data_IF_928796617956
#
_entry.id   IF_928796617956
#
_cell.length_a   1.000
_cell.length_b   1.000
_cell.length_c   1.000
_cell.angle_alpha   90.00
_cell.angle_beta   90.00
_cell.angle_gamma   90.00
#
_symmetry.space_group_name_H-M   'P 1'
#
loop_
_entity.id
_entity.type
_entity.pdbx_description
1 polymer ?
#
# COMPACT_ATOMS: atom_id res chain seq x y z
N UNK A 1 -8.30 42.22 -15.35
CA UNK A 1 -9.27 41.75 -14.71
C UNK A 1 -9.77 40.20 -15.00
N UNK A 2 -10.01 39.89 -16.22
CA UNK A 2 -10.44 38.86 -16.97
C UNK A 2 -8.89 37.88 -17.01
N UNK A 3 -7.64 38.21 -17.10
CA UNK A 3 -6.67 37.64 -16.93
C UNK A 3 -6.55 37.10 -15.80
N UNK A 4 -6.60 37.90 -14.51
CA UNK A 4 -6.69 37.21 -13.06
C UNK A 4 -7.47 36.42 -13.15
N UNK A 5 -9.05 36.17 -13.72
CA UNK A 5 -10.24 35.40 -13.87
C UNK A 5 -9.32 33.93 -14.77
N UNK A 6 -8.79 34.27 -15.45
CA UNK A 6 -8.05 33.25 -16.63
C UNK A 6 -6.89 32.42 -15.36
N UNK A 7 -6.11 33.07 -14.89
CA UNK A 7 -5.02 32.41 -13.83
C UNK A 7 -6.07 31.78 -13.23
N UNK A 8 -6.97 32.12 -12.10
CA UNK A 8 -7.87 31.21 -11.19
C UNK A 8 -8.26 30.57 -11.51
N UNK A 9 -9.42 30.56 -12.91
CA UNK A 9 -9.70 29.17 -13.47
C UNK A 9 -8.81 28.31 -13.72
N UNK A 10 -7.57 28.21 -14.12
CA UNK A 10 -6.28 27.85 -14.62
C UNK A 10 -6.20 26.66 -13.37
N UNK A 11 -5.52 27.62 -12.50
CA UNK A 11 -5.77 27.32 -10.92
C UNK A 11 -6.51 26.04 -10.49
N UNK A 12 -7.72 26.43 -10.54
CA UNK A 12 -8.91 25.35 -10.22
C UNK A 12 -9.05 24.45 -11.11
N UNK A 13 -8.69 24.36 -11.84
CA UNK A 13 -8.96 23.63 -13.35
C UNK A 13 -7.42 22.50 -13.30
N UNK A 14 -6.32 22.52 -12.81
CA UNK A 14 -5.28 22.64 -12.40
C UNK A 14 -5.42 21.36 -10.82
N UNK A 15 -6.79 21.23 -10.66
CA UNK A 15 -6.84 20.03 -9.78
C UNK A 15 -5.76 18.59 -10.02
N UNK A 16 -5.01 18.93 -9.11
CA UNK A 16 -4.11 17.81 -9.08
C UNK A 16 -5.08 16.82 -8.56
N UNK A 17 -5.30 15.93 -9.24
CA UNK A 17 -5.74 14.67 -8.39
C UNK A 17 -5.09 14.08 -7.32
N UNK A 18 -4.97 13.74 -6.27
CA UNK A 18 -4.07 13.02 -5.78
C UNK A 18 -3.53 12.30 -5.93
N UNK A 19 -1.96 12.24 -5.93
CA UNK A 19 -1.42 11.05 -6.75
C UNK A 19 -1.64 10.02 -6.31
N UNK A 20 -2.02 9.62 -5.04
CA UNK A 20 -2.44 8.23 -4.57
C UNK A 20 -3.44 7.69 -5.70
N UNK A 21 -4.61 8.49 -6.25
CA UNK A 21 -5.77 8.12 -6.75
C UNK A 21 -5.40 7.00 -7.55
N UNK A 22 -5.84 6.32 -7.82
CA UNK A 22 -5.69 4.95 -8.92
C UNK A 22 -5.24 3.39 -8.51
N UNK A 23 -5.04 2.39 -8.75
CA UNK A 23 -4.75 1.54 -9.20
C UNK A 23 -3.48 1.32 -8.55
N UNK A 24 -2.82 0.40 -7.30
CA UNK A 24 -1.29 0.25 -7.46
C UNK A 24 -1.25 -1.82 -6.83
N UNK A 25 -0.50 -1.63 -7.70
CA UNK A 25 -0.21 -3.48 -7.72
C UNK A 25 1.50 -3.50 -6.58
N UNK A 26 1.00 -4.54 -5.85
CA UNK A 26 2.13 -5.12 -5.14
C UNK A 26 2.81 -5.48 -6.00
N UNK A 27 4.49 -5.16 -5.67
CA UNK A 27 5.55 -5.33 -6.86
C UNK A 27 6.84 -6.29 -6.22
N UNK A 28 6.98 -5.57 -4.62
CA UNK A 28 8.03 -5.69 -4.09
C UNK A 28 7.75 -6.16 -2.41
N UNK A 29 8.29 -6.82 -1.62
CA UNK A 29 7.90 -6.76 0.18
C UNK A 29 8.92 -6.95 0.22
N UNK A 30 10.27 -6.05 1.48
CA UNK A 30 11.15 -6.67 1.37
C UNK A 30 11.78 -7.15 3.19
N UNK A 31 9.90 -7.06 3.31
CA UNK A 31 9.92 -8.15 4.75
C UNK A 31 9.99 -9.75 4.24
N UNK A 32 9.31 -9.76 3.16
CA UNK A 32 9.12 -11.10 2.45
C UNK A 32 10.10 -11.64 2.03
N UNK A 33 11.09 -10.65 1.26
CA UNK A 33 12.52 -11.26 0.50
C UNK A 33 13.43 -11.48 1.83
N UNK A 34 13.37 -10.67 3.03
CA UNK A 34 14.15 -10.40 4.26
C UNK A 34 13.99 -12.16 4.52
N UNK A 35 12.63 -12.52 4.90
CA UNK A 35 12.52 -13.72 5.29
C UNK A 35 13.30 -14.93 4.65
N UNK A 36 13.16 -14.83 2.99
CA UNK A 36 13.37 -16.38 1.90
C UNK A 36 14.81 -15.88 2.02
N UNK A 37 15.60 -15.02 2.63
CA UNK A 37 16.82 -14.74 2.73
C UNK A 37 17.56 -15.21 3.60
N UNK A 38 16.88 -15.51 5.16
CA UNK A 38 17.10 -15.93 6.25
C UNK A 38 18.27 -17.26 6.62
N UNK A 39 18.95 -17.14 7.21
CA UNK A 39 19.55 -18.36 7.89
C UNK A 39 18.38 -19.48 7.98
N UNK A 40 17.31 -19.02 8.83
CA UNK A 40 16.47 -19.55 9.69
C UNK A 40 15.14 -20.38 8.64
N UNK A 41 15.30 -19.29 7.41
CA UNK A 41 14.03 -20.13 6.20
C UNK A 41 15.44 -21.02 5.88
N UNK A 42 16.56 -21.02 5.95
CA UNK A 42 17.43 -22.41 4.89
C UNK A 42 17.71 -23.28 5.73
N UNK A 43 17.48 -23.64 7.02
CA UNK A 43 17.00 -24.65 7.75
C UNK A 43 15.89 -25.34 7.98
N UNK A 44 14.89 -24.48 7.76
CA UNK A 44 13.72 -25.75 7.82
C UNK A 44 13.64 -26.41 6.69
N UNK A 45 12.38 -27.61 6.46
CA UNK A 45 12.47 -28.85 5.44
C UNK A 45 11.97 -27.84 4.08
N UNK A 46 12.10 -28.97 3.09
CA UNK A 46 11.82 -28.38 2.00
C UNK A 46 10.24 -27.93 1.97
N UNK A 47 9.47 -28.52 2.22
CA UNK A 47 7.90 -28.70 2.21
C UNK A 47 7.53 -27.27 3.11
N UNK A 48 7.83 -27.17 4.22
CA UNK A 48 8.31 -25.78 4.68
C UNK A 48 8.62 -24.86 3.71
N UNK A 49 9.44 -24.32 3.33
CA UNK A 49 9.87 -23.91 2.46
C UNK A 49 9.24 -23.73 0.92
N UNK A 50 8.68 -24.21 0.61
CA UNK A 50 8.00 -24.78 -0.80
C UNK A 50 6.26 -23.73 -0.07
N UNK A 51 5.80 -24.20 1.00
CA UNK A 51 5.00 -23.98 1.91
C UNK A 51 5.06 -21.80 1.81
N UNK A 52 5.76 -21.67 2.70
CA UNK A 52 6.09 -20.36 2.62
C UNK A 52 5.70 -19.56 1.42
N UNK A 53 6.93 -19.67 0.84
CA UNK A 53 7.21 -19.39 -0.62
C UNK A 53 6.02 -19.18 -1.61
N UNK A 54 4.89 -20.26 -1.51
CA UNK A 54 3.68 -20.35 -2.40
C UNK A 54 2.95 -19.14 -1.58
N UNK A 55 3.07 -18.92 -0.17
CA UNK A 55 2.03 -18.03 0.42
C UNK A 55 2.82 -16.50 0.18
N UNK A 56 4.26 -16.54 -0.16
CA UNK A 56 4.10 -15.45 -0.45
C UNK A 56 4.57 -14.77 -2.05
N UNK A 57 4.25 -16.01 -3.03
CA UNK A 57 4.15 -15.53 -4.44
C UNK A 57 2.54 -15.26 -4.23
N UNK A 58 1.65 -15.90 -3.64
CA UNK A 58 0.21 -15.65 -3.51
C UNK A 58 -0.09 -14.10 -3.37
N UNK A 59 0.40 -13.38 -1.97
CA UNK A 59 0.25 -12.17 -1.45
C UNK A 59 1.20 -11.67 -2.02
N UNK A 60 2.14 -11.43 -3.08
CA UNK A 60 2.52 -10.43 -4.23
C UNK A 60 1.79 -10.58 -5.01
N UNK A 61 1.28 -11.30 -5.66
CA UNK A 61 0.59 -11.65 -6.93
C UNK A 61 -0.63 -11.08 -6.27
N UNK A 62 -1.17 -11.22 -5.56
CA UNK A 62 -2.92 -10.63 -4.86
C UNK A 62 -3.34 -9.45 -4.40
N UNK A 63 -1.76 -9.06 -4.09
CA UNK A 63 -1.90 -7.95 -2.97
C UNK A 63 -2.27 -6.40 -4.06
N UNK A 64 -3.13 -5.44 -3.99
CA UNK A 64 -3.36 -4.32 -4.03
C UNK A 64 -4.29 -3.41 -3.91
N UNK A 65 -4.01 -1.76 -3.81
CA UNK A 65 -4.73 -1.08 -3.33
C UNK A 65 -5.91 0.03 -4.51
N UNK A 66 -6.82 0.30 -4.80
CA UNK A 66 -7.26 0.99 -5.33
C UNK A 66 -7.86 2.50 -4.68
N UNK A 67 -6.86 3.07 -4.89
CA UNK A 67 -7.66 4.63 -3.90
C UNK A 67 -8.27 4.85 -5.00
N UNK A 68 -9.86 5.53 -5.21
CA UNK A 68 -10.69 6.57 -5.44
C UNK A 68 -10.90 7.63 -4.44
N UNK A 69 -12.09 8.60 -4.46
CA UNK A 69 -11.73 10.23 -3.89
C UNK A 69 -11.42 9.88 -2.33
N UNK A 70 -12.74 9.08 -1.54
CA UNK A 70 -12.21 8.80 -0.16
C UNK A 70 -12.50 7.74 -0.26
N UNK A 71 -12.56 6.31 -0.78
CA UNK A 71 -12.90 5.25 -0.70
C UNK A 71 -11.67 4.46 -1.14
N UNK A 72 -11.20 3.40 -0.47
CA UNK A 72 -9.88 2.48 -1.08
C UNK A 72 -10.59 0.95 -1.31
N UNK A 73 -10.29 0.00 -2.21
CA UNK A 73 -10.59 -0.90 -1.77
C UNK A 73 -9.10 -1.68 -2.16
N UNK A 74 -8.74 -2.34 -1.41
CA UNK A 74 -7.46 -2.74 -0.99
C UNK A 74 -7.72 -4.59 -0.67
N UNK A 75 -6.49 -5.34 -0.56
CA UNK A 75 -6.47 -6.74 -0.02
C UNK A 75 -5.73 -6.98 0.94
N UNK A 76 -6.37 -8.05 1.76
CA UNK A 76 -5.66 -8.46 3.11
C UNK A 76 -5.34 -10.37 2.55
N UNK A 77 -4.37 -10.41 3.47
CA UNK A 77 -4.52 -12.06 3.29
C UNK A 77 -4.82 -12.85 4.60
N UNK A 78 -5.87 -13.76 4.77
CA UNK A 78 -6.32 -14.02 5.38
C UNK A 78 -7.04 -15.40 5.46
N UNK A 79 -7.09 -16.84 5.92
CA UNK A 79 -7.56 -17.82 5.85
C UNK A 79 -7.11 -18.45 4.67
N UNK A 80 -5.63 -18.35 4.34
CA UNK A 80 -4.82 -18.36 3.18
C UNK A 80 -5.50 -18.22 1.82
N UNK A 81 -6.17 -17.21 1.98
CA UNK A 81 -6.82 -16.56 0.64
C UNK A 81 -6.34 -15.48 0.65
N UNK A 82 -6.62 -14.55 -0.28
CA UNK A 82 -6.41 -13.03 -0.57
C UNK A 82 -8.08 -12.49 -1.09
N UNK A 83 -8.11 -11.73 0.13
CA UNK A 83 -10.01 -10.74 0.29
C UNK A 83 -9.55 -9.83 -0.23
N UNK A 84 -10.68 -9.20 -0.94
CA UNK A 84 -10.60 -7.60 -0.77
C UNK A 84 -11.86 -7.21 0.22
N UNK A 85 -11.12 -5.89 0.31
CA UNK A 85 -11.97 -5.10 1.29
C UNK A 85 -12.04 -3.86 0.96
N UNK A 86 -12.93 -2.59 2.01
CA UNK A 86 -13.44 -1.33 1.37
C UNK A 86 -13.00 -0.73 2.20
N UNK A 87 -12.52 0.27 2.52
CA UNK A 87 -11.75 1.45 3.33
C UNK A 87 -12.24 2.53 3.29
N UNK A 88 -11.96 3.55 4.17
CA UNK A 88 -11.93 5.74 3.92
C UNK A 88 -10.43 5.50 3.76
N UNK A 89 -9.91 6.38 3.34
CA UNK A 89 -8.27 6.70 3.38
C UNK A 89 -8.67 7.97 3.31
N UNK A 90 -6.75 8.95 4.16
CA UNK A 90 -6.82 10.14 4.05
C UNK A 90 -5.48 9.96 4.11
N UNK A 91 -4.40 11.31 4.07
CA UNK A 91 -3.47 11.61 4.19
C UNK A 91 -3.09 12.47 5.36
N UNK A 92 -2.09 12.38 6.09
CA UNK A 92 -1.83 13.55 6.99
C UNK A 92 0.12 13.52 6.69
N UNK A 93 0.34 14.73 6.09
CA UNK A 93 1.71 14.37 5.62
C UNK A 93 2.21 13.43 4.97
N UNK A 94 3.10 12.93 5.29
CA UNK A 94 3.37 11.99 5.22
C UNK A 94 2.95 10.58 5.34
N UNK A 95 1.54 10.62 6.38
CA UNK A 95 1.11 9.25 6.67
C UNK A 95 0.00 9.07 5.99
N UNK A 96 -0.09 7.90 5.54
CA UNK A 96 -1.32 7.39 4.99
C UNK A 96 -2.26 6.84 5.92
N UNK A 97 -3.51 7.05 6.42
CA UNK A 97 -4.13 6.30 6.99
C UNK A 97 -5.70 5.89 6.00
N UNK A 98 -5.43 4.29 6.53
CA UNK A 98 -6.88 3.22 5.87
C UNK A 98 -7.30 3.28 6.98
N UNK A 99 -9.02 3.50 7.27
CA UNK A 99 -9.63 3.09 7.81
C UNK A 99 -10.93 2.16 7.35
N UNK A 100 -10.90 0.38 7.95
CA UNK A 100 -11.51 -0.52 7.50
C UNK A 100 -13.56 0.12 7.88
N UNK A 101 -14.06 -0.34 6.76
CA UNK A 101 -15.25 0.14 6.86
C UNK A 101 -16.38 -0.87 8.22
N UNK A 102 -15.68 -2.46 7.84
CA UNK A 102 -16.12 -3.46 8.05
C UNK A 102 -15.66 -3.88 9.68
N UNK A 103 -14.76 -3.19 10.21
CA UNK A 103 -14.22 -3.20 11.56
C UNK A 103 -13.56 -1.81 12.03
N UNK A 104 -13.91 -1.29 13.67
CA UNK A 104 -13.23 -0.09 14.23
C UNK A 104 -11.63 -0.37 14.59
N UNK A 105 -10.88 -0.34 12.99
CA UNK A 105 -9.28 -0.39 13.46
C UNK A 105 -9.03 0.47 12.18
N UNK A 106 -7.78 1.47 12.39
CA UNK A 106 -7.18 2.03 11.17
C UNK A 106 -5.69 1.47 11.40
N UNK A 107 -5.20 1.17 9.87
CA UNK A 107 -4.37 0.91 9.72
C UNK A 107 -3.33 2.03 8.99
N UNK A 108 -1.91 2.24 9.68
CA UNK A 108 -0.97 3.63 9.25
C UNK A 108 -0.25 3.55 8.69
N UNK A 109 0.35 4.31 7.24
CA UNK A 109 1.76 3.43 6.76
C UNK A 109 2.54 4.91 6.55
N UNK A 110 3.81 5.06 6.29
CA UNK A 110 4.17 5.88 6.41
C UNK A 110 4.91 6.23 4.62
N UNK A 111 4.52 6.60 3.51
CA UNK A 111 4.45 6.85 2.42
C UNK A 111 6.22 7.61 2.42
N UNK A 112 7.28 6.86 1.92
CA UNK A 112 8.75 6.77 1.41
C UNK A 112 8.86 7.17 0.13
N UNK A 113 8.06 7.32 -0.65
CA UNK A 113 8.14 7.42 -2.29
C UNK A 113 6.67 7.24 -2.33
N UNK A 114 6.26 8.41 -3.64
CA UNK A 114 5.08 8.38 -3.88
C UNK A 114 5.24 9.14 -5.82
N UNK A 115 5.77 8.64 -6.60
CA UNK A 115 5.48 9.52 -8.26
C UNK A 115 4.30 8.54 -8.96
N UNK A 116 4.37 8.99 -10.37
CA UNK A 116 3.70 8.76 -11.13
C UNK A 116 3.44 6.86 -11.25
N UNK A 117 4.20 6.19 -10.68
CA UNK A 117 5.22 4.71 -11.22
C UNK A 117 5.12 4.23 -9.90
N UNK A 118 5.26 4.53 -8.81
CA UNK A 118 5.37 3.49 -7.34
C UNK A 118 4.90 4.00 -6.53
N UNK A 119 4.94 3.78 -5.75
CA UNK A 119 4.20 4.22 -4.18
C UNK A 119 4.93 3.39 -3.12
N UNK A 120 6.27 3.91 -2.08
CA UNK A 120 6.63 2.78 -1.89
C UNK A 120 6.56 2.79 0.16
N UNK A 121 6.01 1.93 0.90
CA UNK A 121 4.84 2.78 2.06
C UNK A 121 5.80 1.32 3.39
N UNK A 122 6.01 1.98 4.61
CA UNK A 122 6.32 0.87 5.03
C UNK A 122 4.86 0.99 6.48
N UNK A 123 4.68 -0.11 6.83
CA UNK A 123 3.79 0.11 8.00
C UNK A 123 4.10 0.51 9.35
N UNK A 124 3.27 0.95 10.21
CA UNK A 124 3.87 2.21 11.45
C UNK A 124 3.31 0.68 12.42
N UNK A 125 3.73 0.84 13.23
CA UNK A 125 3.25 -0.32 14.33
C UNK A 125 1.83 0.30 15.07
N UNK A 126 1.32 0.17 15.50
CA UNK A 126 0.01 0.70 16.37
C UNK A 126 0.10 0.59 17.80
N UNK A 127 1.07 0.01 18.26
CA UNK A 127 1.74 0.00 19.53
C UNK A 127 2.76 1.32 20.13
N UNK A 128 3.44 1.60 19.45
CA UNK A 128 4.50 2.91 19.40
C UNK A 128 4.28 3.84 18.71
N UNK A 129 3.75 3.51 17.01
CA UNK A 129 3.86 4.57 16.50
C UNK A 129 5.00 4.61 15.39
N UNK A 130 6.05 3.75 15.45
CA UNK A 130 6.83 3.85 14.90
C UNK A 130 7.26 2.85 13.78
N UNK A 131 7.72 3.45 12.43
CA UNK A 131 7.55 3.35 10.96
C UNK A 131 8.53 1.49 10.97
N UNK A 132 8.15 0.33 10.95
CA UNK A 132 8.96 -0.82 10.35
C UNK A 132 10.12 -0.29 9.13
N UNK A 133 11.05 -0.94 9.52
CA UNK A 133 12.04 -0.42 8.71
C UNK A 133 12.17 -0.93 7.03
N UNK A 134 11.41 -2.17 6.99
CA UNK A 134 11.06 -2.83 5.65
C UNK A 134 9.80 -1.97 4.80
N UNK A 135 10.09 -2.11 3.26
CA UNK A 135 9.22 -1.28 2.57
C UNK A 135 8.16 -2.40 1.95
N UNK A 136 7.10 -1.98 1.56
CA UNK A 136 6.13 -2.44 0.77
C UNK A 136 5.73 -1.37 -0.90
N UNK A 137 6.11 -2.19 -2.07
CA UNK A 137 6.95 -0.74 -2.94
C UNK A 137 5.61 -1.49 -4.26
N UNK A 138 4.62 -0.71 -4.45
CA UNK A 138 3.70 -0.80 -5.24
C UNK A 138 3.97 -0.39 -7.04
N UNK A 139 3.25 -0.83 -7.79
CA UNK A 139 3.62 -0.08 -9.16
C UNK A 139 1.97 0.34 -9.45
N UNK A 140 1.73 1.33 -10.12
CA UNK A 140 0.68 1.77 -10.84
C UNK A 140 -0.19 1.13 -11.96
N UNK A 141 -1.02 0.61 -11.68
CA UNK A 141 -1.85 -0.45 -13.14
C UNK A 141 -2.51 0.92 -13.80
N UNK A 142 -2.49 0.72 -15.25
CA UNK A 142 -2.87 1.56 -15.73
C UNK A 142 -4.45 1.05 -16.20
#
# INVERSE_FOLDING_TARGET
MLLKIIIFAYILFNYNEDPLIGKWKMYRNETMESILTSNRFQMEDEQTQQALADTFSKVLNGSFYHFEKDTVTFTDYKNSEIIELKGLWWTNGDTLVIGQLHKMSVQKYLITKLDKSELHMRLIDPRDGVPFRNRMIFKREE
#
